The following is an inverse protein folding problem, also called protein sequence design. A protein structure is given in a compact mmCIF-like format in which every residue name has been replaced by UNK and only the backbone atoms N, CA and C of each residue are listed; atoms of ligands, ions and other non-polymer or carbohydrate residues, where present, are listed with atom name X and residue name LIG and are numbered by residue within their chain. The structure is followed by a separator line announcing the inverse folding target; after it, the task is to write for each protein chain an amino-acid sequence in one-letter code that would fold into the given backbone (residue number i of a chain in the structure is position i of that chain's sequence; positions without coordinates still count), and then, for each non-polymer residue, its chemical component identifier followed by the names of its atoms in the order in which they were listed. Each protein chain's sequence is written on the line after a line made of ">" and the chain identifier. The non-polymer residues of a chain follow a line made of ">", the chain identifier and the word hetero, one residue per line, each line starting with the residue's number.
data_IF_895816515977
#
_entry.id   IF_895816515977
#
_cell.length_a   1.000
_cell.length_b   1.000
_cell.length_c   1.000
_cell.angle_alpha   90.00
_cell.angle_beta   90.00
_cell.angle_gamma   90.00
#
_symmetry.space_group_name_H-M   'P 1'
#
loop_
_entity.id
_entity.type
_entity.pdbx_description
1 polymer ?
#
# COMPACT_ATOMS: atom_id res chain seq x y z
N UNK A 1 -31.78 -27.40 -22.09
CA UNK A 1 -31.66 -26.38 -21.35
C UNK A 1 -31.34 -26.06 -19.48
N UNK A 2 -31.52 -27.12 -18.93
CA UNK A 2 -31.14 -27.18 -17.79
C UNK A 2 -29.72 -26.99 -17.38
N UNK A 3 -28.88 -28.05 -18.36
CA UNK A 3 -27.23 -27.94 -18.22
C UNK A 3 -26.56 -26.15 -18.19
N UNK A 4 -27.48 -25.75 -19.65
CA UNK A 4 -26.74 -24.62 -20.08
C UNK A 4 -27.37 -23.43 -19.04
N UNK A 5 -27.89 -23.31 -18.26
CA UNK A 5 -28.47 -22.60 -17.02
C UNK A 5 -27.96 -23.02 -16.01
N UNK A 6 -27.33 -24.18 -15.52
CA UNK A 6 -26.15 -24.50 -14.25
C UNK A 6 -24.91 -23.56 -15.27
N UNK A 7 -24.12 -23.73 -16.32
CA UNK A 7 -22.93 -23.64 -16.50
C UNK A 7 -23.28 -21.81 -16.77
N UNK A 8 -23.86 -21.12 -17.02
CA UNK A 8 -24.25 -19.90 -16.99
C UNK A 8 -24.62 -19.60 -15.88
N UNK A 9 -25.29 -19.91 -14.49
CA UNK A 9 -24.97 -19.26 -12.70
C UNK A 9 -23.64 -19.82 -12.86
N UNK A 10 -22.68 -20.21 -12.90
CA UNK A 10 -21.38 -20.64 -13.10
C UNK A 10 -21.04 -19.67 -13.04
N UNK A 11 -21.18 -19.23 -14.42
CA UNK A 11 -19.95 -18.36 -15.43
C UNK A 11 -20.21 -16.78 -14.65
N UNK A 12 -21.82 -16.58 -14.09
CA UNK A 12 -21.64 -15.53 -13.44
C UNK A 12 -21.18 -15.46 -11.98
N UNK A 13 -21.16 -16.81 -11.42
CA UNK A 13 -20.38 -16.65 -10.02
C UNK A 13 -18.77 -16.19 -10.25
N UNK A 14 -18.07 -16.85 -11.40
CA UNK A 14 -16.81 -16.54 -11.17
C UNK A 14 -16.37 -15.18 -11.70
N UNK A 15 -17.27 -14.59 -12.44
CA UNK A 15 -17.58 -13.11 -12.76
C UNK A 15 -17.50 -12.19 -11.86
N UNK A 16 -18.69 -12.89 -10.65
CA UNK A 16 -18.52 -11.87 -9.71
C UNK A 16 -17.45 -12.02 -8.74
N UNK A 17 -16.47 -13.32 -8.64
CA UNK A 17 -15.47 -13.21 -7.67
C UNK A 17 -14.19 -12.52 -8.26
N UNK A 18 -14.22 -12.68 -9.39
CA UNK A 18 -13.19 -12.20 -10.29
C UNK A 18 -13.00 -10.21 -10.34
N UNK A 19 -14.72 -9.77 -10.24
CA UNK A 19 -14.79 -8.60 -10.00
C UNK A 19 -14.66 -7.95 -8.67
N UNK A 20 -14.79 -8.71 -7.55
CA UNK A 20 -14.67 -8.64 -6.55
C UNK A 20 -12.90 -8.46 -6.16
N UNK A 21 -12.27 -9.51 -6.59
CA UNK A 21 -10.68 -9.77 -6.82
C UNK A 21 -10.17 -8.23 -7.31
N UNK A 22 -10.53 -8.03 -8.68
CA UNK A 22 -10.45 -6.56 -8.83
C UNK A 22 -10.28 -5.44 -8.18
N UNK A 23 -11.48 -5.29 -7.59
CA UNK A 23 -12.15 -3.96 -6.49
C UNK A 23 -11.16 -4.16 -5.40
N UNK A 24 -10.41 -5.98 -4.97
CA UNK A 24 -9.96 -5.71 -3.70
C UNK A 24 -8.63 -5.04 -4.37
N UNK A 25 -8.32 -5.44 -5.01
CA UNK A 25 -6.11 -5.09 -5.70
C UNK A 25 -6.32 -3.69 -6.13
N UNK A 26 -7.55 -2.88 -6.63
CA UNK A 26 -7.42 -1.41 -6.85
C UNK A 26 -7.76 -0.58 -5.42
N UNK A 27 -8.48 -1.08 -5.15
CA UNK A 27 -8.12 -0.21 -3.37
C UNK A 27 -7.00 -0.60 -2.65
N UNK A 28 -6.35 -2.02 -2.88
CA UNK A 28 -5.45 -2.05 -2.03
C UNK A 28 -4.27 -1.24 -2.89
N UNK A 29 -3.98 -1.00 -4.19
CA UNK A 29 -2.54 -0.47 -4.40
C UNK A 29 -2.84 1.29 -3.95
N UNK A 30 -3.84 2.00 -3.69
CA UNK A 30 -4.03 3.17 -3.05
C UNK A 30 -3.53 3.69 -1.45
N UNK A 31 -3.11 2.39 -1.03
CA UNK A 31 -2.69 2.20 0.48
C UNK A 31 -1.45 1.88 0.06
N UNK A 32 -0.20 2.88 -0.38
CA UNK A 32 1.28 2.79 -0.71
C UNK A 32 1.60 2.45 0.28
N UNK A 33 1.75 1.02 0.79
CA UNK A 33 2.50 0.43 2.05
C UNK A 33 4.12 1.29 2.01
N UNK A 34 4.76 1.38 2.89
CA UNK A 34 5.88 1.27 2.68
C UNK A 34 6.28 0.27 2.52
N UNK A 35 7.49 -0.40 1.92
CA UNK A 35 7.90 -1.82 1.79
C UNK A 35 8.92 -1.98 3.36
N UNK A 36 8.92 -1.24 4.20
CA UNK A 36 8.91 -1.51 5.39
C UNK A 36 7.66 -1.72 5.98
N UNK A 37 6.52 -1.89 5.80
CA UNK A 37 5.25 -1.76 6.64
C UNK A 37 4.81 -0.62 7.16
N UNK A 38 5.44 -0.03 7.42
CA UNK A 38 5.12 1.80 8.05
C UNK A 38 4.11 2.68 7.27
N UNK A 39 3.37 3.24 8.00
CA UNK A 39 2.63 4.09 7.08
C UNK A 39 3.50 5.34 6.89
N UNK A 40 3.17 5.73 5.68
CA UNK A 40 4.09 7.08 4.57
C UNK A 40 3.22 8.01 4.91
N UNK A 41 3.99 8.78 6.24
CA UNK A 41 3.39 10.20 6.43
C UNK A 41 3.44 11.33 5.36
N UNK A 42 2.70 11.73 4.99
CA UNK A 42 2.62 13.07 4.00
C UNK A 42 2.60 14.01 4.59
N UNK A 43 2.97 15.19 4.12
CA UNK A 43 3.08 16.26 4.32
C UNK A 43 1.53 17.12 4.79
N UNK A 44 0.48 16.56 4.45
CA UNK A 44 -0.65 17.38 4.82
C UNK A 44 -1.01 16.73 6.41
N UNK A 45 -1.02 15.72 6.79
CA UNK A 45 -0.95 14.14 7.62
C UNK A 45 -0.28 14.78 8.87
N UNK A 46 1.41 15.26 8.55
CA UNK A 46 2.18 15.99 9.60
C UNK A 46 1.72 17.28 10.16
N UNK A 47 1.30 17.89 8.96
CA UNK A 47 0.70 19.79 9.52
C UNK A 47 -0.84 19.36 10.20
N UNK A 48 -1.16 18.43 9.88
CA UNK A 48 -2.44 18.27 11.14
C UNK A 48 -2.17 18.15 12.39
N UNK A 49 -1.08 16.83 12.10
CA UNK A 49 -0.64 16.29 13.33
C UNK A 49 0.05 17.74 14.70
N UNK A 50 0.44 18.35 13.46
CA UNK A 50 1.55 19.08 14.26
C UNK A 50 0.63 20.39 14.94
N UNK A 51 -0.42 20.14 14.36
CA UNK A 51 -1.47 21.28 15.69
C UNK A 51 -2.46 20.39 16.21
N UNK A 52 -2.20 19.46 16.40
CA UNK A 52 -2.93 18.46 17.61
C UNK A 52 -1.69 17.85 19.14
N UNK A 53 -0.43 17.60 18.64
CA UNK A 53 0.37 17.08 19.33
C UNK A 53 2.03 17.93 18.96
N UNK A 54 2.88 18.35 19.99
CA UNK A 54 3.98 19.21 19.87
C UNK A 54 4.82 18.02 19.12
N UNK A 55 5.18 18.15 17.75
CA UNK A 55 5.76 17.18 16.77
C UNK A 55 7.31 17.50 16.44
N UNK A 56 8.23 17.39 16.74
CA UNK A 56 9.51 17.09 16.48
C UNK A 56 9.92 16.23 14.87
N UNK A 57 10.50 16.88 13.96
CA UNK A 57 10.81 16.31 12.69
C UNK A 57 12.26 16.28 13.02
N UNK A 58 12.66 15.21 12.60
CA UNK A 58 14.16 14.68 12.44
C UNK A 58 14.11 14.64 11.01
N UNK A 59 15.14 15.81 10.08
CA UNK A 59 15.59 15.31 9.18
C UNK A 59 17.22 14.56 8.94
N UNK A 60 16.99 13.45 8.58
CA UNK A 60 17.95 12.38 8.76
C UNK A 60 18.86 12.72 7.10
N UNK A 61 20.11 13.29 7.09
CA UNK A 61 21.43 13.50 6.53
C UNK A 61 21.53 11.75 6.38
N UNK A 62 20.57 10.99 5.37
CA UNK A 62 20.94 9.68 4.95
C UNK A 62 22.42 10.04 4.34
N UNK A 63 23.47 9.43 4.92
CA UNK A 63 24.55 9.24 4.61
C UNK A 63 24.55 8.52 3.52
N UNK A 64 24.86 8.95 2.22
CA UNK A 64 24.91 8.09 1.09
C UNK A 64 25.68 6.46 1.55
N UNK A 65 25.09 5.24 1.00
CA UNK A 65 25.58 4.16 1.10
C UNK A 65 27.08 3.83 0.56
N UNK A 66 26.87 4.08 -0.34
CA UNK A 66 28.29 4.74 -0.92
C UNK A 66 29.55 4.84 -0.17
N UNK A 67 29.44 5.53 0.96
CA UNK A 67 30.16 6.52 1.62
C UNK A 67 30.34 5.94 3.39
N UNK A 68 29.49 5.06 3.84
CA UNK A 68 29.12 4.92 5.10
C UNK A 68 29.51 3.35 5.70
N UNK A 69 30.47 2.98 6.17
CA UNK A 69 30.60 1.90 7.01
C UNK A 69 29.47 1.05 8.11
N UNK A 70 28.72 1.62 7.80
CA UNK A 70 27.46 1.39 8.98
C UNK A 70 26.61 0.16 7.79
N UNK A 71 26.01 -1.09 8.08
CA UNK A 71 24.65 -1.57 7.31
C UNK A 71 23.60 -0.90 6.64
N UNK A 72 24.17 -0.93 5.51
CA UNK A 72 22.64 0.28 4.78
C UNK A 72 21.36 -0.29 4.64
N UNK A 73 20.52 0.36 5.55
CA UNK A 73 19.00 -0.34 5.17
C UNK A 73 18.32 0.26 4.47
N UNK A 74 18.68 0.82 3.06
CA UNK A 74 17.97 1.55 2.05
C UNK A 74 17.11 0.24 1.68
N UNK A 75 16.12 0.30 1.52
CA UNK A 75 15.05 -0.84 0.95
C UNK A 75 15.29 -0.65 -0.67
N UNK A 76 15.92 -1.88 -1.10
CA UNK A 76 16.07 -2.04 -2.58
C UNK A 76 14.22 -2.33 -3.33
N UNK A 77 13.95 -1.04 -3.60
CA UNK A 77 12.75 -1.20 -4.44
C UNK A 77 12.70 -0.33 -5.66
#
# INVERSE_FOLDING_TARGET
>A
MLAFCRSSLKSKKYFIILLALAAIAGLGTHAAWSSNGLPRIDNKTLARLAQQHPVVVLFRHAERCDRSTNQCLSDKT
#
